data_IF_960051121092
#
_entry.id   IF_960051121092
#
_cell.length_a   1.000
_cell.length_b   1.000
_cell.length_c   1.000
_cell.angle_alpha   90.00
_cell.angle_beta   90.00
_cell.angle_gamma   90.00
#
_symmetry.space_group_name_H-M   'P 1'
#
loop_
_entity.id
_entity.type
_entity.pdbx_description
1 polymer ?
#
# COMPACT_ATOMS: atom_id res chain seq x y z
N UNK A 1 -25.29 34.24 32.91
CA UNK A 1 -23.98 33.00 32.93
C UNK A 1 -24.84 31.90 32.37
N UNK A 2 -25.45 31.40 32.92
CA UNK A 2 -26.25 30.01 32.49
C UNK A 2 -26.75 29.99 30.65
N UNK A 3 -26.51 31.07 30.19
CA UNK A 3 -26.48 31.02 28.75
C UNK A 3 -25.66 31.14 27.96
N UNK A 4 -24.40 31.64 28.42
CA UNK A 4 -23.05 31.34 27.52
C UNK A 4 -22.51 29.98 27.89
N UNK A 5 -22.69 29.19 28.87
CA UNK A 5 -22.59 27.67 28.92
C UNK A 5 -23.32 27.21 27.79
N UNK A 6 -24.58 27.34 27.33
CA UNK A 6 -25.26 26.82 26.90
C UNK A 6 -24.74 27.11 25.42
N UNK A 7 -24.38 28.06 24.73
CA UNK A 7 -23.68 28.93 23.79
C UNK A 7 -22.50 28.48 23.56
N UNK A 8 -21.61 27.62 24.35
CA UNK A 8 -20.25 27.67 24.24
C UNK A 8 -20.52 25.39 24.08
N UNK A 9 -21.38 25.05 25.36
CA UNK A 9 -21.58 23.55 24.38
C UNK A 9 -22.29 23.54 23.17
N UNK A 10 -22.97 24.10 22.53
CA UNK A 10 -23.60 24.07 21.15
C UNK A 10 -22.96 24.23 20.01
N UNK A 11 -21.45 25.05 20.45
CA UNK A 11 -20.48 25.63 19.43
C UNK A 11 -19.58 24.33 19.97
N UNK A 12 -19.41 23.78 20.95
CA UNK A 12 -18.54 22.48 20.74
C UNK A 12 -18.96 21.22 19.82
N UNK A 13 -20.49 21.36 19.37
CA UNK A 13 -21.04 19.89 18.92
C UNK A 13 -20.58 20.29 17.28
N UNK A 14 -21.00 22.12 16.66
CA UNK A 14 -20.36 21.79 15.63
C UNK A 14 -19.04 22.02 15.01
N UNK A 15 -18.08 22.05 15.89
CA UNK A 15 -16.55 21.78 15.47
C UNK A 15 -16.05 19.92 15.41
N UNK A 16 -17.12 18.81 15.83
CA UNK A 16 -16.82 17.77 15.46
C UNK A 16 -18.03 17.29 14.43
N UNK A 17 -17.06 16.61 12.96
CA UNK A 17 -18.19 16.19 12.13
C UNK A 17 -18.16 14.87 12.36
N UNK A 18 -18.53 14.15 12.54
CA UNK A 18 -19.00 12.75 13.14
C UNK A 18 -18.95 11.80 12.18
N UNK A 19 -19.55 12.74 11.07
CA UNK A 19 -19.97 11.76 9.54
C UNK A 19 -18.57 11.69 9.26
N UNK A 20 -17.52 12.85 9.20
CA UNK A 20 -16.33 12.62 8.35
C UNK A 20 -15.54 11.28 8.55
N UNK A 21 -15.48 11.48 9.86
CA UNK A 21 -14.66 10.33 10.80
C UNK A 21 -15.08 8.93 10.61
N UNK A 22 -16.67 8.80 11.00
CA UNK A 22 -16.78 7.56 10.83
C UNK A 22 -16.99 7.42 9.30
N UNK A 23 -16.87 8.07 8.05
CA UNK A 23 -16.29 7.66 6.70
C UNK A 23 -14.99 7.23 6.88
N UNK A 24 -14.37 8.27 6.81
CA UNK A 24 -12.71 7.65 6.81
C UNK A 24 -12.29 6.34 7.75
N UNK A 25 -13.30 5.92 8.98
CA UNK A 25 -12.79 4.83 9.51
C UNK A 25 -13.51 3.76 8.97
N UNK A 26 -14.61 3.92 8.24
CA UNK A 26 -15.46 2.83 7.31
C UNK A 26 -14.68 2.08 6.36
N UNK A 27 -14.26 3.52 5.86
CA UNK A 27 -12.67 3.36 4.34
C UNK A 27 -12.23 2.64 4.50
N UNK A 28 -11.46 2.78 5.87
CA UNK A 28 -10.17 1.97 6.38
C UNK A 28 -10.05 0.44 6.44
N UNK A 29 -11.33 0.38 7.02
CA UNK A 29 -11.69 -1.36 7.19
C UNK A 29 -12.23 -2.12 6.43
N UNK A 30 -12.98 -1.76 4.96
CA UNK A 30 -13.36 -2.62 4.31
C UNK A 30 -13.20 -2.26 2.60
N UNK A 31 -11.55 -1.27 2.59
CA UNK A 31 -11.13 -1.17 1.38
C UNK A 31 -11.21 -2.22 0.47
N UNK A 32 -10.69 -2.06 -0.69
CA UNK A 32 -10.29 -2.91 -1.88
C UNK A 32 -9.12 -2.52 -1.62
N UNK A 33 -7.91 -4.11 -1.27
CA UNK A 33 -6.46 -3.92 -1.02
C UNK A 33 -5.55 -3.79 -2.49
N UNK A 34 -4.69 -3.29 -2.75
CA UNK A 34 -4.24 -3.57 -4.33
C UNK A 34 -2.74 -3.68 -3.71
N UNK A 35 -1.99 -4.45 -4.59
CA UNK A 35 -0.57 -4.87 -4.13
C UNK A 35 0.05 -3.82 -5.04
N UNK A 36 1.14 -3.24 -4.49
CA UNK A 36 2.05 -2.31 -5.14
C UNK A 36 3.58 -2.46 -4.23
N UNK A 37 4.47 -2.09 -5.11
CA UNK A 37 6.01 -1.96 -4.77
C UNK A 37 6.11 -0.52 -4.20
N UNK A 38 6.85 0.14 -3.73
CA UNK A 38 6.66 1.27 -3.16
C UNK A 38 8.45 1.70 -2.58
N UNK A 39 8.99 2.96 -3.08
CA UNK A 39 10.41 3.07 -2.97
C UNK A 39 9.96 4.09 -1.68
N UNK A 40 10.61 4.03 -0.27
CA UNK A 40 10.82 5.48 0.63
C UNK A 40 12.10 5.68 0.77
N UNK A 41 12.00 6.97 0.89
CA UNK A 41 13.56 8.06 1.41
C UNK A 41 12.89 8.46 2.77
N UNK A 42 14.01 8.09 3.55
CA UNK A 42 13.54 8.40 4.73
C UNK A 42 14.84 8.90 5.25
N UNK A 43 14.79 10.09 5.97
CA UNK A 43 16.21 10.91 6.50
C UNK A 43 16.43 10.21 7.60
N UNK A 44 17.72 10.34 7.87
CA UNK A 44 18.00 9.24 8.87
C UNK A 44 19.13 10.73 10.14
N UNK A 45 19.23 10.54 11.24
CA UNK A 45 19.96 11.78 12.20
C UNK A 45 21.22 11.58 11.28
N UNK A 46 21.73 12.49 10.78
CA UNK A 46 22.78 13.21 10.13
C UNK A 46 22.96 14.27 8.83
N UNK A 47 21.45 13.56 8.20
CA UNK A 47 21.07 14.23 7.19
C UNK A 47 21.29 13.52 6.06
N UNK A 48 21.92 12.30 6.20
CA UNK A 48 22.06 10.81 5.05
C UNK A 48 20.40 10.73 4.45
N UNK A 49 19.94 10.05 3.61
CA UNK A 49 18.84 9.47 3.13
C UNK A 49 18.92 7.86 2.73
N UNK A 50 18.40 7.29 3.49
CA UNK A 50 18.21 5.85 3.64
C UNK A 50 16.66 5.46 2.70
N UNK A 51 17.31 4.61 1.26
CA UNK A 51 15.97 4.23 0.22
C UNK A 51 15.93 2.71 0.88
N UNK A 52 14.98 2.48 1.18
CA UNK A 52 14.00 1.48 1.62
C UNK A 52 12.65 0.47 0.51
N UNK A 53 12.76 -0.62 0.08
CA UNK A 53 12.34 -1.06 -1.15
C UNK A 53 11.27 -2.59 -0.75
N UNK A 54 9.95 -1.88 -0.70
CA UNK A 54 9.02 -2.86 0.13
C UNK A 54 7.60 -3.24 -1.49
N UNK A 55 7.17 -4.93 -1.09
CA UNK A 55 6.29 -4.70 -1.85
C UNK A 55 5.29 -5.26 -0.69
N UNK A 56 3.64 -4.78 -1.04
CA UNK A 56 2.86 -5.13 0.47
C UNK A 56 1.38 -4.77 -0.40
N UNK A 57 0.34 -4.72 0.18
CA UNK A 57 -0.91 -4.28 -0.04
C UNK A 57 -1.03 -2.96 0.54
N UNK A 58 -1.92 -1.84 0.03
CA UNK A 58 -1.95 -0.92 0.39
C UNK A 58 -3.93 -0.65 0.49
N UNK A 59 -4.31 -0.29 0.95
CA UNK A 59 -6.00 0.53 0.21
C UNK A 59 -6.32 1.28 -1.09
N UNK A 60 -6.51 0.39 -1.92
CA UNK A 60 -6.72 1.14 -3.25
C UNK A 60 -7.64 2.53 -3.63
N UNK A 61 -8.39 2.98 -2.06
CA UNK A 61 -8.36 4.61 -2.43
C UNK A 61 -7.44 5.44 -2.25
N UNK A 62 -6.48 5.00 -1.14
CA UNK A 62 -5.30 5.57 -0.49
C UNK A 62 -4.02 5.53 -1.76
N UNK A 63 -3.97 4.42 -2.56
CA UNK A 63 -3.04 4.22 -3.55
C UNK A 63 -3.59 5.38 -4.88
N UNK A 64 -4.46 5.60 -4.55
CA UNK A 64 -5.77 6.42 -6.10
C UNK A 64 -4.93 7.78 -5.64
N UNK A 65 -5.09 7.90 -4.53
CA UNK A 65 -5.11 9.46 -3.91
C UNK A 65 -3.73 9.53 -4.09
N UNK A 66 -3.00 9.00 -3.95
CA UNK A 66 -1.51 9.23 -3.92
C UNK A 66 -0.96 9.68 -5.02
N UNK A 67 -1.56 8.59 -5.93
CA UNK A 67 -1.06 8.65 -7.42
C UNK A 67 -1.11 9.45 -8.17
N UNK A 68 -2.87 10.33 -7.74
CA UNK A 68 -3.16 11.44 -8.42
C UNK A 68 -2.65 12.70 -7.98
N UNK A 69 -1.54 12.34 -6.82
CA UNK A 69 -1.49 13.89 -6.12
C UNK A 69 -2.53 14.44 -5.11
N UNK A 70 -3.32 13.98 -4.78
CA UNK A 70 -4.48 14.48 -3.74
C UNK A 70 -4.16 14.27 -2.38
N UNK A 71 -2.80 13.57 -1.93
CA UNK A 71 -2.55 13.64 -0.79
C UNK A 71 -0.97 13.39 -1.23
N UNK A 72 -0.48 14.59 -0.13
CA UNK A 72 0.96 14.70 0.35
C UNK A 72 1.85 14.48 1.27
N UNK A 73 0.60 13.99 2.11
CA UNK A 73 1.59 13.68 3.18
C UNK A 73 0.51 13.00 4.38
N UNK A 74 1.02 12.17 5.81
CA UNK A 74 0.28 11.80 6.52
C UNK A 74 1.10 9.77 6.33
N UNK A 75 0.12 9.51 6.52
CA UNK A 75 0.49 7.77 6.71
C UNK A 75 0.27 6.92 6.31
N UNK A 76 0.86 5.80 5.78
CA UNK A 76 0.26 4.95 4.77
C UNK A 76 0.51 3.29 5.01
N UNK A 77 -0.57 2.48 5.89
CA UNK A 77 -0.34 1.02 6.56
C UNK A 77 -0.54 0.23 5.29
N UNK A 78 0.77 -0.21 4.96
CA UNK A 78 1.02 -1.47 4.03
C UNK A 78 0.97 -2.89 5.31
N UNK A 79 0.20 -3.83 4.40
CA UNK A 79 0.30 -4.87 5.08
C UNK A 79 0.43 -6.46 4.02
N UNK A 80 1.04 -7.45 4.81
CA UNK A 80 1.69 -8.51 4.20
C UNK A 80 2.83 -8.10 3.49
N UNK A 81 3.76 -7.47 4.10
CA UNK A 81 4.75 -7.02 3.66
C UNK A 81 5.96 -7.70 3.39
N UNK A 82 6.83 -7.42 1.96
CA UNK A 82 7.82 -8.09 1.92
C UNK A 82 9.20 -7.41 1.16
N UNK A 83 10.23 -7.41 1.40
CA UNK A 83 11.32 -6.83 0.74
C UNK A 83 12.18 -7.83 0.15
N UNK A 84 13.41 -6.92 -1.02
CA UNK A 84 13.98 -7.77 -1.51
C UNK A 84 15.49 -7.81 -0.53
N UNK A 85 16.02 -8.63 0.04
CA UNK A 85 16.96 -9.28 0.59
C UNK A 85 18.57 -8.67 -0.24
N UNK A 86 19.24 -9.11 0.47
CA UNK A 86 20.77 -9.13 0.16
C UNK A 86 21.55 -10.09 -1.08
N UNK A 87 20.96 -11.00 -0.55
CA UNK A 87 20.24 -12.28 -1.47
C UNK A 87 19.66 -12.46 -2.65
N UNK A 88 19.43 -11.46 -3.23
CA UNK A 88 18.35 -11.39 -4.18
C UNK A 88 17.15 -12.12 -4.58
N UNK A 89 16.78 -11.72 -3.21
CA UNK A 89 15.50 -13.13 -2.79
C UNK A 89 14.23 -12.28 -2.56
N UNK A 90 13.28 -12.40 -2.51
CA UNK A 90 12.18 -11.69 -1.97
C UNK A 90 11.70 -12.37 -0.58
N UNK A 91 11.78 -11.69 0.75
CA UNK A 91 11.67 -12.02 1.82
C UNK A 91 10.35 -11.93 2.78
N UNK A 92 9.69 -12.51 3.33
CA UNK A 92 8.34 -12.35 4.16
C UNK A 92 8.89 -11.66 5.52
N UNK A 93 8.12 -10.13 5.43
CA UNK A 93 8.46 -9.70 6.46
C UNK A 93 7.68 -10.01 7.57
N UNK A 94 6.58 -10.43 7.64
CA UNK A 94 6.03 -11.50 8.74
C UNK A 94 6.72 -12.87 9.60
N UNK A 95 6.85 -12.71 11.10
CA UNK A 95 7.79 -13.56 11.67
C UNK A 95 7.10 -13.31 12.82
N UNK A 96 7.56 -14.63 13.89
CA UNK A 96 7.04 -14.69 15.16
C UNK A 96 7.25 -13.11 15.96
N UNK A 97 8.21 -12.32 15.23
CA UNK A 97 7.77 -10.82 16.12
C UNK A 97 7.40 -9.81 15.45
N UNK A 98 7.39 -9.96 14.31
CA UNK A 98 6.39 -9.05 13.15
C UNK A 98 5.44 -9.53 12.70
N UNK A 99 3.97 -8.34 12.80
CA UNK A 99 2.95 -9.07 11.89
C UNK A 99 2.84 -9.23 10.36
N UNK A 100 4.11 -8.65 9.76
CA UNK A 100 3.78 -8.46 8.49
C UNK A 100 3.37 -6.56 7.73
N UNK A 101 3.23 -6.29 8.77
CA UNK A 101 2.53 -4.59 8.79
C UNK A 101 3.69 -3.51 8.75
N UNK A 102 3.38 -2.34 8.15
CA UNK A 102 4.90 -1.66 8.12
C UNK A 102 3.50 -0.41 8.11
N UNK A 103 3.69 0.96 8.69
CA UNK A 103 3.55 2.17 8.30
C UNK A 103 4.50 2.74 8.06
N UNK A 104 4.37 3.79 6.92
CA UNK A 104 5.39 4.81 6.32
C UNK A 104 4.63 5.92 6.48
N UNK A 105 5.40 7.09 6.12
CA UNK A 105 4.88 8.52 6.20
C UNK A 105 4.96 8.73 4.58
N UNK A 106 3.69 9.37 3.98
CA UNK A 106 3.84 9.55 2.20
C UNK A 106 4.26 10.67 2.25
N UNK A 107 4.63 11.18 2.76
CA UNK A 107 5.73 12.21 2.25
C UNK A 107 7.37 11.84 1.99
N UNK A 108 7.36 10.29 2.61
CA UNK A 108 8.54 9.80 2.11
C UNK A 108 8.47 8.86 0.78
N UNK A 109 7.48 9.22 0.28
CA UNK A 109 7.37 7.86 -1.11
C UNK A 109 7.97 8.77 -1.75
N UNK A 110 8.99 7.67 -2.32
CA UNK A 110 9.68 8.44 -3.71
C UNK A 110 9.11 8.04 -5.33
N UNK A 111 8.54 6.36 -5.14
CA UNK A 111 7.81 5.82 -5.79
C UNK A 111 7.21 5.20 -5.54
N UNK A 112 5.86 4.91 -5.96
CA UNK A 112 4.42 3.45 -5.84
C UNK A 112 4.05 2.93 -7.19
N UNK A 113 4.74 1.88 -7.09
CA UNK A 113 3.71 1.29 -8.62
C UNK A 113 2.71 0.24 -7.96
N UNK A 114 1.79 0.27 -9.19
CA UNK A 114 0.33 -0.97 -8.91
C UNK A 114 1.58 -2.15 -9.51
N UNK A 115 0.91 -3.56 -9.00
CA UNK A 115 1.90 -4.37 -9.13
C UNK A 115 0.55 -5.61 -9.64
N UNK A 116 0.39 -6.31 -10.81
CA UNK A 116 -0.74 -7.23 -10.67
C UNK A 116 -0.60 -8.35 -10.25
N UNK A 117 0.47 -8.70 -9.94
CA UNK A 117 0.47 -10.02 -9.08
C UNK A 117 1.78 -10.44 -7.93
N UNK A 118 1.28 -10.41 -7.06
CA UNK A 118 1.78 -10.91 -5.60
C UNK A 118 3.58 -11.21 -5.58
N UNK A 119 3.81 -10.59 -5.00
CA UNK A 119 5.35 -11.52 -4.71
C UNK A 119 5.25 -12.74 -4.19
N UNK A 120 6.09 -13.77 -4.81
CA UNK A 120 6.38 -14.77 -3.48
C UNK A 120 7.63 -15.12 -3.18
N UNK A 121 7.83 -14.90 -2.11
CA UNK A 121 8.76 -14.76 -1.31
C UNK A 121 9.65 -16.23 -1.45
N UNK A 122 11.27 -16.26 -1.25
CA UNK A 122 12.21 -17.15 -1.68
C UNK A 122 12.46 -17.19 -3.43
N UNK A 123 11.71 -16.13 -4.01
CA UNK A 123 11.74 -16.02 -5.31
C UNK A 123 12.43 -14.65 -5.67
N UNK A 124 12.93 -14.46 -7.00
CA UNK A 124 13.85 -13.24 -7.17
C UNK A 124 13.29 -12.59 -8.61
N UNK A 125 13.74 -12.07 -9.29
CA UNK A 125 12.95 -11.57 -10.34
C UNK A 125 12.55 -12.18 -11.34
N UNK A 126 13.20 -13.15 -11.66
CA UNK A 126 12.82 -14.43 -12.31
C UNK A 126 11.07 -14.87 -12.34
N UNK A 127 10.19 -14.36 -11.00
CA UNK A 127 8.85 -14.51 -11.04
C UNK A 127 7.81 -13.22 -11.63
N UNK A 128 8.96 -12.05 -12.33
CA UNK A 128 8.47 -10.88 -13.10
C UNK A 128 8.82 -11.38 -14.24
N UNK A 129 9.45 -12.04 -14.91
CA UNK A 129 9.58 -12.37 -16.28
C UNK A 129 8.70 -13.87 -16.72
N UNK A 130 7.84 -13.28 -16.90
CA UNK A 130 7.27 -13.91 -18.35
C UNK A 130 5.68 -13.55 -17.85
N UNK A 131 5.08 -12.42 -18.75
CA UNK A 131 3.83 -12.44 -19.68
C UNK A 131 4.67 -12.60 -21.09
N UNK A 132 4.68 -13.74 -21.11
CA UNK A 132 5.50 -13.63 -23.24
C UNK A 132 3.98 -14.19 -23.62
N UNK A 133 3.80 -13.51 -24.46
CA UNK A 133 2.03 -13.36 -25.13
C UNK A 133 1.82 -15.21 -25.91
N UNK A 134 3.30 -15.71 -26.01
CA UNK A 134 3.38 -16.95 -27.38
C UNK A 134 2.87 -18.29 -25.89
N UNK A 135 1.93 -18.21 -24.45
CA UNK A 135 1.42 -19.60 -24.08
C UNK A 135 0.44 -19.53 -24.29
N UNK A 136 -0.40 -19.08 -24.92
CA UNK A 136 -1.92 -18.93 -25.22
C UNK A 136 -2.03 -19.32 -26.78
N UNK A 137 -0.72 -19.44 -27.12
CA UNK A 137 -0.83 -20.14 -29.17
C UNK A 137 -0.97 -21.65 -29.07
N UNK A 138 -0.01 -22.38 -28.05
CA UNK A 138 -0.21 -23.81 -28.50
C UNK A 138 -1.60 -24.21 -28.02
N UNK A 139 -2.38 -23.91 -26.78
CA UNK A 139 -3.44 -24.55 -26.12
C UNK A 139 -4.39 -24.61 -27.70
N UNK A 140 -3.96 -23.16 -28.21
CA UNK A 140 -5.61 -22.92 -29.26
C UNK A 140 -5.42 -24.13 -30.88
N UNK A 141 -3.82 -24.43 -30.59
CA UNK A 141 -3.41 -24.85 -32.00
C UNK A 141 -3.34 -26.56 -31.91
N UNK A 142 -3.19 -26.89 -30.45
CA UNK A 142 -3.21 -28.56 -30.41
C UNK A 142 -4.80 -28.68 -30.67
N UNK A 143 -6.06 -27.96 -30.13
CA UNK A 143 -7.31 -28.34 -30.08
C UNK A 143 -7.56 -27.99 -32.09
N UNK A 144 -7.32 -28.14 -32.84
CA UNK A 144 -7.50 -27.38 -33.85
C UNK A 144 -6.47 -28.38 -35.18
N UNK A 145 -5.69 -29.45 -34.40
CA UNK A 145 -5.20 -30.40 -35.02
C UNK A 145 -5.78 -31.89 -34.76
N UNK A 146 -6.56 -31.91 -33.94
CA UNK A 146 -7.36 -32.68 -33.47
C UNK A 146 -8.71 -32.90 -34.13
N UNK A 147 -9.41 -32.16 -35.22
CA UNK A 147 -10.47 -32.14 -35.82
C UNK A 147 -10.26 -32.41 -37.45
#
# INVERSE_FOLDING_TARGET
MKFIFLTLLMLAILGCSPLDEFSALKKLNDAERVWVFAQFNVPEEGGEIESYYYYGEVSKPLYESISNNEIGSGFILMSKVKYWGDDDLIHDYDNKETSGELVFRIEHIATVNLINTPPVAGKGYEQVADKDPSSESESAQAARSSI
#
